data_IF_738247308375
#
_entry.id   IF_738247308375
#
_cell.length_a   1.000
_cell.length_b   1.000
_cell.length_c   1.000
_cell.angle_alpha   90.00
_cell.angle_beta   90.00
_cell.angle_gamma   90.00
#
_symmetry.space_group_name_H-M   'P 1'
#
loop_
_entity.id
_entity.type
_entity.pdbx_description
1 polymer ?
#
# COMPACT_ATOMS: atom_id res chain seq x y z
N UNK A 1 -15.88 -14.11 14.79
CA UNK A 1 -16.30 -12.81 14.41
C UNK A 1 -15.37 -12.04 15.15
N UNK A 2 -13.81 -11.55 14.65
CA UNK A 2 -13.18 -10.37 15.59
C UNK A 2 -13.93 -9.31 15.88
N UNK A 3 -13.57 -7.92 16.61
CA UNK A 3 -14.10 -6.65 16.48
C UNK A 3 -12.91 -5.97 16.37
N UNK A 4 -13.15 -4.73 15.52
CA UNK A 4 -12.19 -4.10 14.76
C UNK A 4 -10.95 -3.97 15.55
N UNK A 5 -11.39 -3.33 16.56
CA UNK A 5 -9.92 -3.25 17.39
C UNK A 5 -9.19 -4.76 17.89
N UNK A 6 -9.43 -5.41 17.66
CA UNK A 6 -8.23 -6.69 17.93
C UNK A 6 -7.92 -6.73 16.28
N UNK A 7 -8.90 -6.48 15.66
CA UNK A 7 -8.06 -6.46 14.44
C UNK A 7 -6.91 -5.40 13.77
N UNK A 8 -7.05 -4.12 14.47
CA UNK A 8 -5.71 -3.08 14.56
C UNK A 8 -4.91 -3.54 15.22
N UNK A 9 -5.24 -4.28 15.90
CA UNK A 9 -4.10 -4.57 17.58
C UNK A 9 -3.49 -5.63 16.82
N UNK A 10 -4.24 -6.38 16.08
CA UNK A 10 -3.16 -7.68 15.37
C UNK A 10 -2.58 -7.67 14.17
N UNK A 11 -2.66 -6.22 13.83
CA UNK A 11 -1.97 -5.68 12.77
C UNK A 11 -0.85 -4.73 13.09
N UNK A 12 -0.47 -4.50 14.21
CA UNK A 12 0.71 -3.80 14.81
C UNK A 12 2.21 -4.84 14.69
N UNK A 13 2.41 -6.05 15.23
CA UNK A 13 3.43 -6.87 15.06
C UNK A 13 3.76 -7.07 13.58
N UNK A 14 3.13 -6.49 12.29
CA UNK A 14 3.48 -6.72 11.13
C UNK A 14 3.83 -5.08 10.83
N UNK A 15 3.59 -4.30 11.35
CA UNK A 15 4.81 -3.31 11.41
C UNK A 15 6.36 -3.21 12.20
N UNK A 16 6.25 -3.97 13.17
CA UNK A 16 7.18 -4.26 14.00
C UNK A 16 7.94 -5.00 13.39
N UNK A 17 7.56 -6.44 12.74
CA UNK A 17 8.51 -7.24 11.66
C UNK A 17 8.98 -5.89 10.46
N UNK A 18 8.49 -5.37 10.06
CA UNK A 18 8.85 -4.61 8.66
C UNK A 18 9.74 -3.36 9.06
N UNK A 19 9.13 -2.94 10.32
CA UNK A 19 10.41 -2.23 10.69
C UNK A 19 11.52 -2.58 10.82
N UNK A 20 11.49 -3.87 11.70
CA UNK A 20 12.55 -4.85 12.17
C UNK A 20 13.67 -4.87 10.38
N UNK A 21 12.75 -5.02 9.35
CA UNK A 21 13.70 -5.78 8.46
C UNK A 21 13.84 -4.43 7.68
N UNK A 22 13.59 -3.42 7.89
CA UNK A 22 13.84 -1.85 7.13
C UNK A 22 14.93 -1.21 7.73
N UNK A 23 14.99 -1.59 9.14
CA UNK A 23 16.26 -1.12 9.88
C UNK A 23 17.56 -2.08 10.12
N UNK A 24 17.32 -3.33 10.29
CA UNK A 24 18.25 -4.35 9.31
C UNK A 24 18.43 -4.43 8.32
N UNK A 25 18.31 -3.72 7.22
CA UNK A 25 18.66 -3.63 5.95
C UNK A 25 18.98 -1.87 5.03
N UNK A 26 18.92 -0.89 6.29
CA UNK A 26 18.73 0.04 5.78
C UNK A 26 17.85 0.53 5.08
N UNK A 27 16.77 0.23 5.02
CA UNK A 27 15.58 0.38 3.73
C UNK A 27 14.82 1.69 4.20
N UNK A 28 14.61 2.73 3.40
CA UNK A 28 13.99 4.04 4.21
C UNK A 28 12.16 3.22 3.63
N UNK A 29 11.45 3.61 4.48
CA UNK A 29 10.32 3.67 4.62
C UNK A 29 9.62 5.28 5.23
N UNK A 30 8.15 5.30 5.10
CA UNK A 30 7.42 5.70 5.81
C UNK A 30 5.88 5.76 6.12
N UNK A 31 5.08 5.74 7.46
CA UNK A 31 3.74 5.68 7.21
C UNK A 31 3.17 7.03 5.60
N UNK A 32 2.04 6.33 5.10
CA UNK A 32 1.43 7.33 4.19
C UNK A 32 -0.22 7.27 4.56
N UNK A 33 -1.03 7.81 3.77
CA UNK A 33 -2.71 7.82 4.18
C UNK A 33 -2.83 7.70 5.37
N UNK A 34 -4.29 6.93 5.93
CA UNK A 34 -4.67 6.75 6.84
C UNK A 34 -3.83 6.99 8.02
N UNK A 35 -3.07 5.24 7.81
CA UNK A 35 -1.79 5.43 8.54
C UNK A 35 -0.91 6.38 9.24
N UNK A 36 -0.76 7.39 8.17
CA UNK A 36 -0.02 8.98 8.71
C UNK A 36 -0.90 9.81 9.34
N UNK A 37 -2.15 9.71 9.10
CA UNK A 37 -3.10 10.38 9.56
C UNK A 37 -3.44 9.67 11.19
N UNK A 38 -3.23 8.20 11.16
CA UNK A 38 -3.88 7.81 12.59
C UNK A 38 -2.28 8.51 13.40
N UNK A 39 -1.60 7.77 12.98
CA UNK A 39 0.20 8.31 13.76
C UNK A 39 0.03 9.80 14.02
N UNK A 40 -0.36 10.89 13.70
CA UNK A 40 -0.71 12.28 13.76
C UNK A 40 -1.68 12.76 14.54
N UNK A 41 -2.99 12.20 14.08
CA UNK A 41 -4.08 12.93 14.97
C UNK A 41 -4.17 11.88 16.33
N UNK A 42 -4.55 10.98 16.15
CA UNK A 42 -5.11 9.16 17.24
C UNK A 42 -3.78 8.88 18.07
N UNK A 43 -2.62 9.25 17.31
CA UNK A 43 -1.32 8.09 17.72
C UNK A 43 -1.42 6.42 17.66
N UNK A 44 -2.56 6.09 16.91
CA UNK A 44 -3.02 4.75 16.63
C UNK A 44 -3.45 5.04 15.73
N UNK A 45 -4.48 3.57 15.41
CA UNK A 45 -5.16 3.59 14.29
C UNK A 45 -6.43 4.11 14.42
N UNK A 46 -6.78 4.97 12.89
CA UNK A 46 -8.32 6.07 12.83
C UNK A 46 -9.18 4.91 13.68
N UNK A 47 -10.43 4.95 14.35
CA UNK A 47 -11.19 4.17 15.04
C UNK A 47 -12.25 3.60 14.14
N UNK A 48 -12.79 3.95 12.55
CA UNK A 48 -12.71 3.63 11.97
C UNK A 48 -12.13 2.60 10.65
N UNK A 49 -11.19 3.20 10.45
CA UNK A 49 -10.04 2.48 9.98
C UNK A 49 -9.83 0.52 10.35
N UNK A 50 -9.35 0.26 9.17
CA UNK A 50 -9.03 -1.47 9.09
C UNK A 50 -8.01 -1.49 8.30
N UNK A 51 -7.40 -0.87 7.44
CA UNK A 51 -5.76 -0.88 6.93
C UNK A 51 -4.55 -0.16 7.63
N UNK A 52 -3.60 -0.69 7.01
CA UNK A 52 -2.42 -0.28 7.16
C UNK A 52 -1.62 0.06 5.50
N UNK A 53 -1.34 1.59 5.57
CA UNK A 53 -0.25 1.76 4.46
C UNK A 53 1.13 2.36 4.78
N UNK A 54 2.31 2.21 4.03
CA UNK A 54 3.50 2.28 4.00
C UNK A 54 3.73 2.83 3.02
N UNK A 55 4.65 3.64 3.04
CA UNK A 55 5.44 4.02 1.31
C UNK A 55 7.24 3.91 1.18
N UNK A 56 7.52 3.38 0.43
CA UNK A 56 9.14 2.97 0.22
C UNK A 56 9.58 4.00 -0.89
N UNK A 57 10.86 5.04 -1.07
CA UNK A 57 11.35 4.92 -1.98
C UNK A 57 11.62 3.73 -3.19
N UNK A 58 11.26 3.30 -4.45
CA UNK A 58 11.05 2.42 -5.34
C UNK A 58 12.09 1.27 -5.62
N UNK A 59 13.59 2.07 -5.15
CA UNK A 59 15.03 1.10 -5.00
C UNK A 59 14.62 0.61 -3.65
N UNK A 60 14.29 1.23 -2.64
CA UNK A 60 14.10 0.28 -1.13
C UNK A 60 12.90 -0.37 -1.42
N UNK A 61 11.88 -0.40 -2.10
CA UNK A 61 10.47 -1.12 -2.06
C UNK A 61 11.54 -2.48 -2.91
N UNK A 62 11.85 -2.78 -3.89
CA UNK A 62 12.58 -3.85 -4.86
C UNK A 62 13.29 -4.35 -3.98
N UNK A 63 13.88 -4.00 -3.34
CA UNK A 63 15.32 -4.48 -2.46
C UNK A 63 14.24 -5.41 -1.27
N UNK A 64 12.96 -4.61 -0.64
CA UNK A 64 12.17 -4.99 0.03
C UNK A 64 11.40 -5.85 -0.24
N UNK A 65 10.88 -5.90 -1.42
CA UNK A 65 10.31 -7.46 -1.87
C UNK A 65 11.39 -8.88 -1.87
N UNK A 66 11.99 -8.35 -2.29
CA UNK A 66 13.41 -9.51 -2.39
C UNK A 66 13.50 -10.16 -0.87
N UNK A 67 14.22 -9.77 -0.37
CA UNK A 67 14.27 -9.41 1.15
C UNK A 67 13.46 -10.21 1.88
N UNK A 68 12.50 -9.83 1.84
CA UNK A 68 10.99 -9.28 3.14
C UNK A 68 10.60 -10.95 2.59
N UNK A 69 10.37 -11.50 1.54
CA UNK A 69 10.23 -12.95 0.79
C UNK A 69 11.01 -14.06 1.35
N UNK A 70 12.52 -13.88 2.24
CA UNK A 70 13.30 -14.55 2.59
C UNK A 70 13.08 -14.49 4.11
N UNK A 71 12.84 -13.58 4.60
CA UNK A 71 13.25 -13.16 6.37
C UNK A 71 12.06 -12.67 6.77
N UNK A 72 10.74 -12.38 6.07
CA UNK A 72 10.04 -12.00 6.92
C UNK A 72 8.78 -13.44 7.30
N UNK A 73 8.17 -12.76 8.81
CA UNK A 73 7.80 -13.78 9.65
C UNK A 73 6.29 -14.10 9.06
N UNK A 74 5.36 -12.66 8.53
CA UNK A 74 4.13 -12.86 8.03
C UNK A 74 3.92 -13.63 6.47
N UNK A 75 3.13 -13.35 6.31
CA UNK A 75 2.43 -13.91 4.81
C UNK A 75 3.10 -13.05 3.62
N UNK A 76 3.80 -12.69 2.62
CA UNK A 76 4.11 -11.60 1.84
C UNK A 76 3.73 -12.10 0.44
N UNK A 77 3.10 -10.73 -0.13
CA UNK A 77 2.32 -11.30 -1.26
C UNK A 77 3.14 -9.80 -2.47
N UNK A 78 3.85 -10.14 -3.36
CA UNK A 78 3.72 -9.63 -4.55
C UNK A 78 4.40 -10.27 -5.99
N UNK A 79 4.54 -9.55 -7.12
CA UNK A 79 5.10 -10.32 -8.43
C UNK A 79 6.43 -10.83 -8.12
N UNK A 80 6.98 -10.26 -7.02
CA UNK A 80 8.38 -11.04 -6.70
C UNK A 80 8.62 -12.31 -5.66
N UNK A 81 7.60 -12.40 -5.47
CA UNK A 81 6.69 -13.85 -4.12
C UNK A 81 5.71 -14.39 -4.56
N UNK A 82 6.19 -15.56 -5.57
CA UNK A 82 4.75 -15.82 -6.12
C UNK A 82 4.35 -17.34 -5.20
N UNK A 83 4.77 -17.24 -4.09
CA UNK A 83 4.20 -18.32 -3.26
C UNK A 83 3.14 -18.65 -2.97
N UNK A 84 2.11 -17.45 -3.24
CA UNK A 84 0.69 -17.22 -3.03
C UNK A 84 -0.36 -17.74 -4.48
N UNK A 85 -0.55 -18.45 -4.56
CA UNK A 85 -1.78 -18.81 -5.70
C UNK A 85 -3.02 -18.32 -5.68
N UNK A 86 -3.64 -17.95 -4.56
CA UNK A 86 -4.73 -17.51 -4.07
C UNK A 86 -5.51 -16.21 -4.33
N UNK A 87 -4.35 -14.97 -4.64
CA UNK A 87 -4.86 -13.89 -4.97
C UNK A 87 -4.20 -13.20 -6.60
N UNK A 88 -5.08 -12.61 -6.88
CA UNK A 88 -4.20 -11.60 -8.12
C UNK A 88 -3.06 -11.27 -8.02
N UNK A 89 -1.98 -11.21 -8.34
CA UNK A 89 -0.26 -11.28 -8.79
C UNK A 89 -0.24 -9.43 -9.25
N UNK A 90 0.26 -9.23 -8.11
CA UNK A 90 0.53 -7.33 -8.20
C UNK A 90 1.86 -6.69 -8.19
N UNK A 91 1.40 -5.53 -8.56
CA UNK A 91 3.03 -4.54 -8.35
C UNK A 91 2.97 -4.02 -6.83
N UNK A 92 1.64 -4.02 -6.75
CA UNK A 92 1.61 -3.63 -4.44
C UNK A 92 1.97 -4.93 -3.73
N UNK A 93 3.30 -4.54 -3.40
CA UNK A 93 3.19 -5.57 -1.86
C UNK A 93 2.52 -5.39 -0.89
N UNK A 94 2.09 -6.48 -0.21
CA UNK A 94 1.29 -6.87 1.17
C UNK A 94 2.08 -7.81 2.07
N UNK A 95 1.88 -7.53 3.08
CA UNK A 95 2.49 -8.16 4.47
C UNK A 95 1.16 -8.34 5.02
N UNK A 96 0.62 -9.85 4.96
CA UNK A 96 -0.05 -9.95 5.96
C UNK A 96 -0.12 -10.98 6.87
N UNK A 97 -1.23 -10.85 7.79
CA UNK A 97 -1.99 -12.31 8.85
C UNK A 97 -2.17 -13.37 8.53
N UNK A 98 -1.25 -14.11 8.85
CA UNK A 98 -1.81 -15.79 8.44
C UNK A 98 -2.77 -15.90 9.14
N UNK A 99 -3.29 -15.74 10.41
CA UNK A 99 -5.02 -16.55 11.06
C UNK A 99 -6.25 -15.44 10.86
N UNK A 100 -5.89 -14.14 11.01
CA UNK A 100 -6.49 -13.28 10.59
C UNK A 100 -6.79 -12.43 9.63
N UNK A 101 -8.00 -12.93 9.13
CA UNK A 101 -8.59 -12.43 7.55
C UNK A 101 -10.12 -11.42 7.62
N UNK A 102 -9.73 -10.96 6.58
CA UNK A 102 -10.93 -10.04 6.08
C UNK A 102 -11.37 -10.17 4.37
N UNK A 103 -12.92 -10.31 4.31
CA UNK A 103 -13.68 -10.21 3.19
C UNK A 103 -12.97 -8.82 2.49
N UNK A 104 -12.71 -9.27 1.32
CA UNK A 104 -11.95 -8.08 -0.02
C UNK A 104 -13.15 -7.59 -0.72
N UNK A 105 -13.50 -6.71 -0.52
CA UNK A 105 -14.77 -5.96 -1.22
C UNK A 105 -14.41 -5.21 -2.39
N UNK A 106 -13.30 -5.73 -2.78
CA UNK A 106 -12.98 -4.76 -4.48
C UNK A 106 -12.95 -6.07 -5.41
N UNK A 107 -12.26 -7.22 -5.04
CA UNK A 107 -12.41 -8.22 -6.08
C UNK A 107 -13.98 -8.88 -6.55
N UNK A 108 -13.81 -9.05 -7.35
CA UNK A 108 -15.35 -9.62 -8.66
C UNK A 108 -15.79 -10.73 -7.60
N UNK A 109 -14.26 -11.99 -6.88
CA UNK A 109 -15.12 -12.37 -5.88
C UNK A 109 -14.92 -11.99 -4.73
N UNK A 110 -15.81 -12.66 -4.16
CA UNK A 110 -15.84 -12.14 -2.52
C UNK A 110 -14.37 -13.38 -2.11
N UNK A 111 -13.62 -13.01 -1.68
CA UNK A 111 -11.94 -13.49 -1.26
C UNK A 111 -11.56 -12.68 -0.07
N UNK A 112 -11.67 -14.09 0.61
CA UNK A 112 -11.16 -13.77 1.91
C UNK A 112 -9.61 -13.44 1.58
N UNK A 113 -9.13 -12.59 2.41
CA UNK A 113 -7.29 -12.67 2.51
C UNK A 113 -7.41 -11.99 4.11
N UNK A 114 -6.02 -12.28 3.94
CA UNK A 114 -5.17 -11.61 5.44
C UNK A 114 -5.19 -10.22 6.13
N UNK A 115 -5.40 -9.48 6.86
CA UNK A 115 -5.71 -8.45 7.13
C UNK A 115 -4.25 -8.15 6.97
N UNK A 116 -3.83 -6.66 6.74
CA UNK A 116 -2.30 -6.74 6.55
C UNK A 116 -2.01 -5.16 6.28
N UNK A 117 -0.52 -4.99 5.83
CA UNK A 117 -0.24 -3.90 5.33
C UNK A 117 0.11 -3.63 3.66
N UNK A 118 -0.47 -2.51 3.32
CA UNK A 118 0.11 -2.70 1.94
C UNK A 118 0.84 -1.50 1.48
N UNK A 119 2.47 -2.32 0.76
CA UNK A 119 3.54 -1.24 0.78
C UNK A 119 3.63 -0.95 -0.47
N UNK A 120 3.46 0.65 -0.77
CA UNK A 120 3.66 1.69 -2.15
C UNK A 120 4.48 1.80 -2.41
N UNK A 121 4.95 1.76 -3.50
CA UNK A 121 5.98 2.13 -4.09
C UNK A 121 5.80 4.04 -4.00
N UNK A 122 7.32 4.45 -3.61
CA UNK A 122 7.04 5.83 -4.13
C UNK A 122 8.38 6.09 -5.30
N UNK A 123 7.53 6.88 -6.12
CA UNK A 123 8.46 6.88 -7.59
C UNK A 123 8.55 8.40 -8.12
N UNK A 124 9.68 8.58 -8.50
CA UNK A 124 10.24 10.11 -9.55
C UNK A 124 9.00 10.06 -10.27
N UNK A 125 8.64 11.55 -10.41
CA UNK A 125 7.54 12.05 -11.04
C UNK A 125 8.61 13.51 -11.65
N UNK A 126 8.32 13.73 -13.27
CA UNK A 126 8.72 14.70 -13.94
C UNK A 126 8.01 16.38 -13.49
N UNK A 127 8.56 17.29 -13.34
CA UNK A 127 8.89 18.62 -13.05
C UNK A 127 7.62 19.53 -13.45
N UNK A 128 7.33 19.01 -14.71
CA UNK A 128 5.92 19.42 -15.17
C UNK A 128 4.99 18.70 -15.09
N UNK A 129 4.04 19.82 -14.77
CA UNK A 129 2.14 19.59 -14.72
C UNK A 129 2.01 18.64 -15.70
N UNK A 130 2.06 19.33 -16.67
CA UNK A 130 1.60 18.28 -18.55
C UNK A 130 2.53 16.77 -18.63
N UNK A 131 3.60 16.58 -18.06
CA UNK A 131 4.48 15.44 -17.91
C UNK A 131 3.74 14.43 -17.07
N UNK A 132 3.63 15.11 -15.84
CA UNK A 132 2.96 14.30 -14.52
C UNK A 132 1.25 13.87 -14.91
N UNK A 133 0.79 14.66 -15.47
CA UNK A 133 -0.36 14.10 -16.20
C UNK A 133 -0.53 13.21 -17.15
N UNK A 134 0.49 12.93 -18.27
CA UNK A 134 0.71 12.03 -18.81
C UNK A 134 1.63 10.83 -18.69
N UNK A 135 2.37 11.29 -17.05
CA UNK A 135 2.62 9.89 -16.59
C UNK A 135 1.62 9.44 -15.89
N UNK A 136 0.55 9.65 -14.86
CA UNK A 136 -0.37 9.63 -14.45
C UNK A 136 -1.36 8.81 -15.57
N UNK A 137 -1.99 8.94 -16.53
CA UNK A 137 -2.27 8.34 -17.64
C UNK A 137 -2.07 7.12 -18.25
N UNK A 138 -0.35 6.98 -18.03
CA UNK A 138 0.10 5.81 -18.31
C UNK A 138 0.00 4.74 -17.29
N UNK A 139 -0.13 5.41 -15.60
CA UNK A 139 -0.45 4.38 -14.70
C UNK A 139 -1.86 3.71 -15.32
N UNK A 140 -2.92 4.75 -15.53
CA UNK A 140 -4.16 4.28 -15.17
C UNK A 140 -4.18 3.51 -16.41
N UNK A 141 -3.38 3.53 -17.76
CA UNK A 141 -3.67 2.37 -18.67
C UNK A 141 -3.36 1.18 -18.24
N UNK A 142 -2.08 1.48 -17.47
CA UNK A 142 -1.90 0.02 -17.44
C UNK A 142 -2.24 -0.80 -15.78
N UNK A 143 -3.16 -0.40 -15.14
CA UNK A 143 -4.00 -0.69 -14.07
C UNK A 143 -5.40 -0.86 -14.83
N UNK A 144 -5.78 -0.45 -15.73
CA UNK A 144 -6.57 -0.64 -16.86
C UNK A 144 -6.24 -2.27 -16.92
N UNK A 145 -5.67 -2.17 -18.03
CA UNK A 145 -4.96 -3.25 -18.09
C UNK A 145 -4.83 -4.78 -17.21
N UNK A 146 -4.28 -4.33 -15.96
CA UNK A 146 -4.37 -5.12 -15.00
C UNK A 146 -5.47 -5.63 -14.68
N UNK A 147 -6.67 -4.55 -14.61
CA UNK A 147 -7.97 -4.76 -13.93
C UNK A 147 -8.72 -5.35 -15.20
N UNK A 148 -8.36 -5.82 -16.02
CA UNK A 148 -9.38 -6.27 -17.26
C UNK A 148 -8.82 -7.77 -17.09
N UNK A 149 -7.23 -8.01 -17.54
CA UNK A 149 -6.76 -9.03 -17.57
C UNK A 149 -6.44 -9.92 -16.29
N UNK A 150 -6.52 -9.26 -15.02
CA UNK A 150 -5.88 -10.15 -14.30
C UNK A 150 -7.11 -10.31 -12.96
N UNK A 151 -7.78 -9.01 -12.52
CA UNK A 151 -9.16 -8.71 -11.88
C UNK A 151 -10.18 -9.06 -12.06
N UNK A 152 -10.61 -9.03 -13.28
CA UNK A 152 -11.88 -9.60 -13.48
C UNK A 152 -11.83 -11.17 -13.89
N UNK A 153 -10.99 -11.52 -14.75
CA UNK A 153 -11.02 -13.05 -14.84
C UNK A 153 -10.65 -14.25 -13.61
N UNK A 154 -10.12 -13.39 -12.45
CA UNK A 154 -9.74 -13.98 -11.30
C UNK A 154 -10.56 -15.07 -11.28
N UNK A 155 -9.97 -16.39 -10.99
CA UNK A 155 -10.58 -17.59 -10.23
C UNK A 155 -11.44 -18.18 -11.57
N UNK A 156 -11.20 -17.97 -12.97
CA UNK A 156 -11.63 -17.93 -14.02
C UNK A 156 -10.76 -18.96 -14.94
N UNK A 157 -9.36 -19.03 -14.60
CA UNK A 157 -8.38 -19.83 -15.33
C UNK A 157 -8.29 -19.51 -16.68
N UNK A 158 -8.34 -18.22 -16.84
CA UNK A 158 -8.54 -17.47 -18.15
C UNK A 158 -7.33 -17.15 -19.02
N UNK A 159 -6.32 -16.78 -17.60
CA UNK A 159 -5.02 -16.04 -18.11
C UNK A 159 -3.80 -16.84 -17.14
N UNK A 160 -2.52 -17.25 -18.04
CA UNK A 160 -1.56 -18.07 -17.46
C UNK A 160 -1.20 -16.62 -16.19
N UNK A 161 -0.54 -17.82 -15.45
CA UNK A 161 0.46 -17.03 -14.50
C UNK A 161 1.90 -16.13 -15.13
N UNK A 162 1.92 -16.66 -16.00
CA UNK A 162 3.46 -15.82 -17.01
C UNK A 162 2.75 -14.45 -17.22
N UNK A 163 1.56 -14.37 -18.25
CA UNK A 163 0.44 -13.46 -18.83
C UNK A 163 0.65 -12.13 -17.72
N UNK A 164 0.48 -12.74 -16.96
CA UNK A 164 -0.11 -11.67 -15.31
C UNK A 164 1.20 -11.42 -14.66
N UNK A 165 2.00 -11.86 -14.36
CA UNK A 165 3.58 -11.57 -14.56
C UNK A 165 4.08 -10.55 -15.41
N UNK A 166 4.13 -11.01 -16.78
CA UNK A 166 4.40 -9.99 -17.62
C UNK A 166 3.94 -8.55 -17.82
N UNK A 167 2.77 -8.58 -17.51
CA UNK A 167 1.74 -7.74 -16.82
C UNK A 167 2.53 -6.59 -16.19
N UNK A 168 2.65 -7.23 -14.69
CA UNK A 168 3.41 -6.89 -13.83
C UNK A 168 4.75 -6.22 -13.95
N UNK A 169 5.58 -7.05 -15.06
CA UNK A 169 6.64 -5.86 -15.73
C UNK A 169 6.68 -4.55 -16.10
N UNK A 170 5.72 -5.23 -16.73
CA UNK A 170 5.47 -3.93 -17.48
C UNK A 170 5.01 -2.82 -16.53
N UNK A 171 4.14 -3.15 -15.70
CA UNK A 171 4.18 -1.56 -14.41
C UNK A 171 4.78 -1.34 -13.92
N UNK A 172 6.23 -2.24 -14.03
CA UNK A 172 7.13 -1.75 -12.94
C UNK A 172 8.47 -0.99 -13.61
N UNK A 173 7.96 -1.47 -15.24
CA UNK A 173 9.24 -0.39 -16.25
C UNK A 173 8.61 0.90 -16.00
N UNK A 174 7.16 1.20 -15.91
CA UNK A 174 6.41 2.42 -15.59
C UNK A 174 6.48 3.25 -14.40
N UNK A 175 6.48 2.04 -13.02
CA UNK A 175 7.76 2.83 -11.60
C UNK A 175 8.51 3.33 -12.23
N UNK A 176 9.31 2.58 -12.63
CA UNK A 176 11.07 3.25 -12.96
C UNK A 176 11.18 4.30 -14.03
N UNK A 177 10.26 4.83 -14.33
CA UNK A 177 10.57 5.67 -15.74
C UNK A 177 11.41 7.32 -15.54
N UNK A 178 11.13 7.75 -14.37
CA UNK A 178 11.84 8.76 -13.58
C UNK A 178 12.06 8.27 -12.20
N UNK A 179 14.09 8.44 -12.04
CA UNK A 179 14.24 8.12 -11.11
C UNK A 179 14.11 9.12 -9.69
N UNK A 180 13.64 8.14 -8.68
CA UNK A 180 13.30 8.40 -7.48
C UNK A 180 14.51 9.42 -6.78
N UNK A 181 15.58 9.29 -7.37
CA UNK A 181 17.10 9.91 -6.41
C UNK A 181 16.93 11.15 -6.72
N UNK A 182 17.11 11.58 -8.04
CA UNK A 182 16.81 13.09 -9.29
C UNK A 182 16.39 13.87 -8.68
N UNK A 183 14.89 13.02 -8.57
CA UNK A 183 13.36 13.73 -9.12
C UNK A 183 13.33 14.70 -7.45
N UNK A 184 12.65 15.96 -8.18
CA UNK A 184 12.04 17.13 -7.18
C UNK A 184 10.52 16.71 -6.58
N UNK A 185 9.66 15.74 -7.54
CA UNK A 185 8.92 15.49 -7.03
C UNK A 185 8.66 14.16 -7.06
N UNK A 186 7.90 13.55 -5.92
CA UNK A 186 7.69 11.95 -6.12
C UNK A 186 6.02 12.11 -5.45
N UNK A 187 5.87 10.77 -5.57
CA UNK A 187 4.63 10.07 -5.17
C UNK A 187 4.37 8.77 -5.03
N UNK A 188 3.08 8.15 -4.27
CA UNK A 188 3.26 6.97 -4.24
C UNK A 188 2.47 6.28 -5.41
N UNK A 189 2.68 5.38 -6.29
CA UNK A 189 2.21 4.79 -7.38
C UNK A 189 1.81 3.95 -7.00
N UNK A 190 0.00 3.77 -7.48
CA UNK A 190 -0.73 2.89 -7.47
C UNK A 190 -1.91 2.55 -8.31
N UNK A 191 -1.76 1.83 -8.99
CA UNK A 191 -2.07 1.21 -10.08
C UNK A 191 -3.56 0.36 -9.20
N UNK A 192 -4.45 1.50 -9.21
CA UNK A 192 -5.45 0.85 -8.60
C UNK A 192 -6.59 0.76 -9.75
N UNK A 193 -8.04 0.37 -8.75
CA UNK A 193 -9.23 0.11 -8.96
C UNK A 193 -10.06 1.73 -9.13
N UNK A 194 -9.34 2.34 -9.05
CA UNK A 194 -10.03 3.98 -9.00
C UNK A 194 -9.98 4.64 -10.17
N UNK A 195 -10.46 5.70 -10.72
CA UNK A 195 -10.81 6.49 -11.95
C UNK A 195 -9.70 7.23 -11.85
N UNK A 196 -9.57 7.69 -12.96
CA UNK A 196 -8.48 8.61 -13.82
C UNK A 196 -8.28 9.83 -12.53
N UNK A 197 -9.77 10.50 -12.82
CA UNK A 197 -9.69 11.46 -11.48
C UNK A 197 -9.07 11.55 -10.24
N UNK A 198 -9.13 10.45 -9.77
CA UNK A 198 -8.61 10.24 -8.48
C UNK A 198 -7.04 10.35 -8.40
N UNK A 199 -6.36 10.51 -9.53
CA UNK A 199 -5.10 10.09 -9.76
C UNK A 199 -4.15 11.45 -9.78
N UNK A 200 -5.08 12.45 -10.08
CA UNK A 200 -4.23 13.85 -10.27
C UNK A 200 -4.36 14.64 -9.34
N UNK A 201 -2.90 14.88 -8.97
CA UNK A 201 -2.01 15.44 -7.70
C UNK A 201 -1.26 14.25 -6.73
N UNK A 202 -0.95 13.42 -7.53
CA UNK A 202 -0.46 12.65 -6.34
C UNK A 202 1.22 12.99 -6.31
N UNK A 203 1.38 13.40 -7.09
CA UNK A 203 3.39 13.89 -7.15
C UNK A 203 3.04 15.52 -6.27
N UNK A 204 4.19 15.23 -5.14
CA UNK A 204 4.36 16.22 -4.31
C UNK A 204 5.78 16.69 -4.29
N UNK A 205 6.54 17.42 -3.38
CA UNK A 205 7.85 17.81 -3.77
C UNK A 205 8.64 16.53 -2.97
N UNK A 206 9.39 16.17 -3.44
CA UNK A 206 10.40 15.22 -2.41
C UNK A 206 10.63 15.23 -1.04
N UNK A 207 10.56 16.13 -0.59
CA UNK A 207 10.68 17.03 0.96
C UNK A 207 9.62 16.11 1.65
N UNK A 208 8.29 16.04 1.18
CA UNK A 208 7.09 15.51 1.37
C UNK A 208 7.04 14.39 2.25
N UNK A 209 7.90 13.43 1.73
CA UNK A 209 8.33 12.14 1.93
C UNK A 209 9.76 11.96 2.85
N UNK A 210 11.03 12.84 2.44
CA UNK A 210 12.11 12.51 2.60
C UNK A 210 12.61 14.42 3.21
N UNK A 211 13.09 14.03 4.95
CA UNK A 211 13.46 13.22 5.53
C UNK A 211 12.36 12.87 6.38
N UNK A 212 12.86 11.27 6.93
CA UNK A 212 11.35 10.97 7.81
C UNK A 212 12.39 10.92 9.45
N UNK A 213 11.22 11.05 10.16
CA UNK A 213 11.64 11.50 11.51
C UNK A 213 10.67 10.05 12.59
N UNK A 214 10.80 10.01 13.19
CA UNK A 214 10.11 8.81 14.08
C UNK A 214 8.67 9.40 15.05
N UNK A 215 7.49 8.48 14.42
CA UNK A 215 6.52 8.85 15.06
C UNK A 215 5.81 8.02 16.20
N UNK A 216 4.80 8.09 16.43
CA UNK A 216 4.11 7.31 17.63
C UNK A 216 2.53 6.57 17.06
N UNK A 217 2.86 5.25 16.83
CA UNK A 217 1.59 4.36 16.63
C UNK A 217 1.13 3.18 17.34
N UNK A 218 0.32 3.37 18.38
CA UNK A 218 0.10 2.20 19.19
C UNK A 218 1.06 2.13 20.32
N UNK A 219 1.72 2.86 20.58
CA UNK A 219 2.65 3.00 21.54
C UNK A 219 4.34 2.56 21.73
N UNK A 220 4.27 2.36 20.47
CA UNK A 220 5.57 2.03 18.75
C UNK A 220 6.18 3.14 18.33
N UNK A 221 7.18 3.03 18.00
CA UNK A 221 8.10 4.44 17.46
C UNK A 221 8.33 3.40 15.93
N UNK A 222 7.96 4.77 14.60
CA UNK A 222 8.09 4.23 13.13
C UNK A 222 7.87 5.41 12.81
N UNK A 223 8.55 5.29 11.07
CA UNK A 223 9.38 6.41 10.16
C UNK A 223 7.82 6.69 10.09
N UNK A 224 7.89 8.24 10.30
CA UNK A 224 6.30 9.09 9.22
C UNK A 224 7.49 10.06 8.55
N UNK A 225 6.97 10.63 7.50
CA UNK A 225 7.61 11.90 6.92
C UNK A 225 7.69 13.16 7.94
N UNK A 226 9.03 13.78 8.04
CA UNK A 226 9.19 14.86 8.90
C UNK A 226 8.09 15.98 7.97
N UNK A 227 7.68 16.33 7.18
CA UNK A 227 7.09 17.39 6.63
C UNK A 227 5.59 16.81 6.44
N UNK A 228 5.52 16.12 7.11
CA UNK A 228 3.87 15.03 6.99
C UNK A 228 2.61 15.89 6.30
N UNK A 229 2.78 17.50 7.03
CA UNK A 229 1.75 18.39 6.66
C UNK A 229 1.71 18.49 5.49
N UNK A 230 2.63 18.24 4.60
CA UNK A 230 2.32 18.07 2.98
C UNK A 230 1.55 17.47 2.35
N UNK A 231 1.58 16.41 2.72
CA UNK A 231 0.83 15.11 2.29
C UNK A 231 -0.44 15.13 2.85
N UNK A 232 -0.71 15.13 4.04
CA UNK A 232 -2.13 15.18 4.83
C UNK A 232 -2.72 16.10 4.27
N UNK A 233 -2.24 17.61 4.27
CA UNK A 233 -2.85 18.80 3.83
C UNK A 233 -3.83 18.76 2.50
N UNK A 234 -2.60 17.58 1.38
CA UNK A 234 -2.86 17.45 0.07
C UNK A 234 -4.07 16.25 -0.21
N UNK A 235 -3.90 15.20 0.75
CA UNK A 235 -5.00 13.78 0.83
C UNK A 235 -6.83 14.23 1.53
N UNK A 236 -6.08 14.87 2.64
CA UNK A 236 -7.38 15.23 3.47
C UNK A 236 -7.62 16.85 3.83
N UNK A 237 -7.29 17.54 3.49
CA UNK A 237 -7.21 19.13 3.72
C UNK A 237 -7.16 19.53 5.02
N UNK A 238 -7.98 19.93 5.45
CA UNK A 238 -7.93 20.44 7.11
C UNK A 238 -8.09 18.86 7.71
N UNK A 239 -7.04 18.19 7.94
CA UNK A 239 -6.69 16.71 8.46
C UNK A 239 -7.03 16.68 9.74
N UNK A 240 -6.64 17.53 10.73
CA UNK A 240 -7.37 17.88 11.80
C UNK A 240 -8.96 17.88 12.23
N UNK A 241 -9.56 18.02 12.15
CA UNK A 241 -10.99 17.85 11.66
C UNK A 241 -11.64 16.75 11.43
N UNK A 242 -12.21 16.03 12.37
CA UNK A 242 -12.40 14.70 11.92
C UNK A 242 -13.98 14.97 11.36
N UNK A 243 -14.28 13.73 10.30
CA UNK A 243 -15.10 13.60 9.17
C UNK A 243 -16.79 13.77 9.81
N UNK A 244 -17.58 13.94 9.03
CA UNK A 244 -19.12 13.72 9.95
C UNK A 244 -19.49 12.98 10.33
N UNK A 245 -19.92 11.41 11.23
CA UNK A 245 -19.65 10.40 11.60
C UNK A 245 -20.38 9.76 10.76
N UNK A 246 -21.93 9.85 9.78
CA UNK A 246 -21.81 9.53 9.11
C UNK A 246 -20.89 8.60 7.79
N UNK A 247 -19.85 9.73 7.62
CA UNK A 247 -18.38 9.11 6.88
C UNK A 247 -17.47 8.26 7.62
N UNK A 248 -17.94 8.03 8.98
CA UNK A 248 -16.74 7.60 9.93
C UNK A 248 -17.01 5.60 9.42
N UNK A 249 -16.38 5.18 8.71
CA UNK A 249 -17.43 4.07 8.08
C UNK A 249 -15.98 2.93 7.67
N UNK A 250 -16.08 1.92 7.72
CA UNK A 250 -14.75 1.26 7.48
C UNK A 250 -14.22 1.25 5.54
N UNK A 251 -13.32 1.24 5.86
CA UNK A 251 -12.85 1.21 4.11
C UNK A 251 -12.77 -0.07 3.26
N UNK A 252 -12.35 -1.15 3.64
CA UNK A 252 -12.27 -2.63 2.96
C UNK A 252 -12.90 -3.48 3.57
N UNK A 253 -13.71 -3.66 5.01
CA UNK A 253 -14.17 -4.82 5.21
C UNK A 253 -15.64 -4.85 5.52
N UNK A 254 -16.48 -6.07 5.80
CA UNK A 254 -17.88 -6.40 6.14
C UNK A 254 -17.41 -6.95 7.61
N UNK A 255 -16.58 -7.64 7.48
CA UNK A 255 -16.16 -8.17 8.87
C UNK A 255 -14.97 -8.54 9.17
N UNK A 256 -14.23 -9.35 10.15
CA UNK A 256 -13.09 -10.27 10.04
C UNK A 256 -13.75 -11.37 10.50
N UNK A 257 -12.58 -12.45 10.41
CA UNK A 257 -12.38 -13.76 10.22
C UNK A 257 -11.18 -14.67 10.67
N UNK A 258 -11.35 -15.84 11.79
CA UNK A 258 -10.07 -16.57 12.19
C UNK A 258 -9.73 -17.34 10.68
N UNK A 259 -8.89 -17.29 10.29
CA UNK A 259 -8.52 -18.50 8.97
C UNK A 259 -7.77 -19.90 10.31
N UNK A 260 -8.99 -20.65 9.57
CA UNK A 260 -8.40 -21.95 10.08
C UNK A 260 -7.46 -22.89 8.61
N UNK A 261 -6.36 -22.22 8.41
CA UNK A 261 -5.74 -23.39 7.68
C UNK A 261 -6.06 -24.75 8.07
N UNK A 262 -6.53 -25.66 6.85
CA UNK A 262 -6.65 -27.19 6.59
C UNK A 262 -5.31 -27.65 7.15
N UNK A 263 -4.81 -28.49 8.08
CA UNK A 263 -3.98 -29.52 8.68
C UNK A 263 -3.81 -30.48 7.79
#
# INVERSE_FOLDING_TARGET
MYKRQECQLAQVPLLDDLHRVCIKHNLRYCFDYGTLLGAVRHKGFIPWDDDLDVAMPIYDYLKFCDIYSEEGQFFFDSHHNLKNDNLPISVLARIKHKQIATEYVHLPLRTMTGVGIDVFPLVGFPDSEKEQDDYVKLFAKWGDIWKEKVIIPFGTEKYSREEHLEICHKMEEVLLKYDYETANYVGPAYFGLFPIASYNKRALPKKAYDPVMYGEFEGHQYYIPQNYQLSLTKWYGDYMQLPPEEKRVPHNSNGFYRMEYGS
#
